data_IF_850818792001
#
_entry.id   IF_850818792001
#
_cell.length_a   1.000
_cell.length_b   1.000
_cell.length_c   1.000
_cell.angle_alpha   90.00
_cell.angle_beta   90.00
_cell.angle_gamma   90.00
#
_symmetry.space_group_name_H-M   'P 1'
#
loop_
_entity.id
_entity.type
_entity.pdbx_description
1 polymer ?
#
# COMPACT_ATOMS: atom_id res chain seq x y z
N UNK A 1 -8.45 -9.90 -7.56
CA UNK A 1 -7.50 -9.05 -6.52
C UNK A 1 -7.68 -7.58 -7.08
N UNK A 2 -7.65 -7.22 -5.38
CA UNK A 2 -8.07 -5.62 -5.18
C UNK A 2 -7.47 -4.75 -6.19
N UNK A 3 -8.33 -4.05 -6.98
CA UNK A 3 -8.45 -3.06 -8.22
C UNK A 3 -8.57 -1.85 -7.97
N UNK A 4 -9.70 -1.71 -6.73
CA UNK A 4 -9.66 -0.32 -5.91
C UNK A 4 -9.49 -0.59 -4.58
N UNK A 5 -9.62 1.27 -3.51
CA UNK A 5 -9.45 0.85 -2.53
C UNK A 5 -9.88 2.04 -1.99
N UNK A 6 -10.48 2.59 -0.56
CA UNK A 6 -10.86 3.24 -0.02
C UNK A 6 -10.09 3.98 0.86
N UNK A 7 -9.63 5.30 1.18
CA UNK A 7 -8.95 5.75 1.68
C UNK A 7 -9.53 7.15 2.41
N UNK A 8 -10.29 6.70 3.64
CA UNK A 8 -11.12 7.86 4.45
C UNK A 8 -10.57 7.81 5.68
N UNK A 9 -9.59 7.40 5.99
CA UNK A 9 -8.83 7.81 7.55
C UNK A 9 -8.23 9.42 7.78
N UNK A 10 -7.77 9.67 8.33
CA UNK A 10 -7.80 11.01 8.83
C UNK A 10 -6.18 10.59 9.02
N UNK A 11 -5.30 12.33 9.02
CA UNK A 11 -3.89 11.84 9.51
C UNK A 11 -3.38 11.57 11.10
N UNK A 12 -4.42 12.11 11.82
CA UNK A 12 -3.93 11.68 12.89
C UNK A 12 -4.58 10.21 13.09
N UNK A 13 -4.84 9.87 12.98
CA UNK A 13 -5.32 8.13 12.91
C UNK A 13 -3.66 7.45 12.44
N UNK A 14 -3.52 8.18 11.47
CA UNK A 14 -2.27 7.56 10.77
C UNK A 14 -0.58 7.61 11.99
N UNK A 15 -0.69 9.16 12.44
CA UNK A 15 0.21 9.58 12.94
C UNK A 15 0.47 8.95 14.38
N UNK A 16 -1.01 8.12 14.80
CA UNK A 16 -1.17 7.51 16.27
C UNK A 16 -1.05 6.02 15.94
N UNK A 17 -1.25 5.18 15.13
CA UNK A 17 -0.69 4.28 14.41
C UNK A 17 0.93 4.03 14.39
N UNK A 18 1.31 4.96 13.73
CA UNK A 18 2.86 4.65 13.41
C UNK A 18 3.89 5.14 14.33
N UNK A 19 3.49 6.40 15.52
CA UNK A 19 3.97 6.26 16.74
C UNK A 19 4.14 5.15 17.41
N UNK A 20 2.74 4.13 17.38
CA UNK A 20 2.63 2.80 18.38
C UNK A 20 3.62 1.69 17.43
N UNK A 21 3.83 1.99 16.29
CA UNK A 21 4.85 1.01 15.30
C UNK A 21 5.74 1.44 15.92
N UNK A 22 6.36 2.13 16.66
CA UNK A 22 7.90 3.04 16.77
C UNK A 22 8.46 3.59 15.30
N UNK A 23 7.68 3.74 14.36
CA UNK A 23 7.77 4.18 12.72
C UNK A 23 7.19 6.13 12.79
N UNK A 24 7.64 6.76 13.91
CA UNK A 24 6.70 8.10 13.66
C UNK A 24 6.44 8.91 12.22
N UNK A 25 5.95 9.59 12.00
CA UNK A 25 5.82 9.82 10.78
C UNK A 25 6.46 11.36 10.83
N UNK A 26 7.61 11.67 10.05
CA UNK A 26 7.85 12.95 10.02
C UNK A 26 7.55 13.83 8.93
N UNK A 27 6.79 14.88 9.50
CA UNK A 27 6.02 15.81 8.79
C UNK A 27 6.71 17.21 8.43
N UNK A 28 7.50 17.73 8.50
CA UNK A 28 8.47 18.83 8.28
C UNK A 28 7.01 19.94 7.63
N UNK A 29 6.13 19.65 6.97
CA UNK A 29 5.28 20.61 6.60
C UNK A 29 4.59 21.28 7.58
N UNK A 30 4.11 20.43 8.58
CA UNK A 30 3.20 20.08 9.53
C UNK A 30 2.23 19.24 9.15
N UNK A 31 1.09 19.07 10.12
CA UNK A 31 -0.40 17.68 9.12
C UNK A 31 -1.12 18.17 8.08
N UNK A 32 -0.26 16.98 7.13
CA UNK A 32 -1.28 17.75 5.68
C UNK A 32 -2.67 17.64 6.03
N UNK A 33 -3.68 18.45 5.02
CA UNK A 33 -5.37 17.70 4.83
C UNK A 33 -4.85 16.63 3.96
N UNK A 34 -5.71 15.36 4.42
CA UNK A 34 -6.08 14.19 3.70
C UNK A 34 -7.54 14.19 3.63
N UNK A 35 -7.85 14.59 2.17
CA UNK A 35 -8.94 14.45 1.69
C UNK A 35 -9.91 12.83 1.88
N UNK A 36 -10.98 12.44 2.46
CA UNK A 36 -11.52 11.40 2.12
C UNK A 36 -11.78 11.06 1.03
N UNK A 37 -11.61 9.93 0.10
CA UNK A 37 -11.57 9.12 -0.64
C UNK A 37 -12.37 8.06 -0.79
N UNK A 38 -13.34 7.86 -1.46
CA UNK A 38 -14.06 6.67 -1.72
C UNK A 38 -13.83 5.86 -2.39
N UNK A 39 -13.15 5.86 -3.26
CA UNK A 39 -11.93 4.94 -4.16
C UNK A 39 -10.88 5.78 -4.75
N UNK A 40 -9.96 5.13 -4.71
CA UNK A 40 -8.86 5.07 -5.47
C UNK A 40 -8.73 3.80 -6.08
N UNK A 41 -8.38 4.77 -7.52
CA UNK A 41 -8.58 3.58 -8.92
C UNK A 41 -6.96 3.51 -9.21
N UNK A 42 -6.42 2.29 -10.21
CA UNK A 42 -5.07 2.66 -10.88
C UNK A 42 -4.95 3.85 -11.51
N UNK A 43 -3.88 4.47 -11.41
CA UNK A 43 -3.13 5.89 -11.77
C UNK A 43 -3.55 6.83 -10.87
N UNK A 44 -4.22 7.04 -10.01
CA UNK A 44 -4.65 7.91 -9.00
C UNK A 44 -2.82 8.00 -8.20
N UNK A 45 -2.97 9.03 -7.99
CA UNK A 45 -2.07 9.74 -7.03
C UNK A 45 -3.02 9.38 -5.41
N UNK A 46 -1.95 9.11 -4.46
CA UNK A 46 -2.43 8.67 -2.95
C UNK A 46 -1.36 8.40 -2.11
N UNK A 47 -1.86 9.00 -0.88
CA UNK A 47 -0.75 8.51 -0.28
C UNK A 47 -0.48 7.15 0.29
N UNK A 48 1.24 7.01 0.48
CA UNK A 48 1.72 5.66 0.64
C UNK A 48 2.67 6.05 1.95
N UNK A 49 3.36 5.54 2.72
CA UNK A 49 4.07 5.27 3.73
C UNK A 49 5.26 4.51 3.37
N UNK A 50 6.55 5.43 3.47
CA UNK A 50 7.88 4.89 3.10
C UNK A 50 9.23 5.03 4.52
N UNK A 51 9.74 4.63 4.18
CA UNK A 51 11.32 5.00 4.73
C UNK A 51 11.66 5.88 3.98
N UNK A 52 12.84 6.73 4.41
CA UNK A 52 13.71 8.01 3.45
C UNK A 52 15.00 8.34 4.57
N UNK A 53 15.61 7.74 3.20
CA UNK A 53 17.01 8.22 4.20
C UNK A 53 17.51 9.51 3.23
N UNK A 54 17.83 10.42 4.26
CA UNK A 54 18.38 11.75 3.88
C UNK A 54 19.71 12.10 4.57
N UNK A 55 20.72 12.45 4.40
CA UNK A 55 22.14 13.05 4.93
C UNK A 55 22.09 12.07 5.92
N UNK A 56 21.51 10.85 5.74
CA UNK A 56 22.28 9.59 6.72
C UNK A 56 20.84 9.32 7.66
N UNK A 57 20.30 10.21 7.99
CA UNK A 57 18.98 9.98 8.93
C UNK A 57 17.65 9.41 7.69
N UNK A 58 17.16 7.71 8.46
CA UNK A 58 16.07 7.14 8.05
C UNK A 58 14.38 7.95 8.49
N UNK A 59 14.17 8.55 8.12
CA UNK A 59 12.59 8.95 8.87
C UNK A 59 11.63 8.12 7.39
N UNK A 60 10.77 7.92 8.23
CA UNK A 60 9.40 7.53 7.99
C UNK A 60 8.02 8.72 7.60
N UNK A 61 7.91 8.74 5.71
CA UNK A 61 7.32 9.99 4.89
C UNK A 61 6.16 9.20 5.06
N UNK A 62 4.80 10.17 4.98
CA UNK A 62 3.40 10.22 4.09
C UNK A 62 4.21 10.75 2.39
N UNK A 63 3.62 10.21 1.38
CA UNK A 63 4.38 10.54 0.41
C UNK A 63 2.98 9.93 -0.83
N UNK A 64 3.01 10.72 -1.65
CA UNK A 64 1.73 10.51 -2.93
C UNK A 64 2.91 10.30 -4.34
N UNK A 65 1.83 8.88 -4.15
CA UNK A 65 2.35 8.24 -5.44
C UNK A 65 1.26 7.70 -6.09
N UNK A 66 1.97 7.62 -7.66
CA UNK A 66 0.96 6.61 -9.02
C UNK A 66 0.77 5.38 -7.91
N UNK A 67 -0.64 5.13 -8.06
CA UNK A 67 -1.51 3.53 -8.22
C UNK A 67 -0.97 2.51 -8.81
N UNK A 68 -0.11 1.92 -8.79
CA UNK A 68 0.16 0.73 -10.29
C UNK A 68 1.62 1.20 -11.02
N UNK A 69 2.48 0.56 -11.13
CA UNK A 69 3.39 0.39 -11.97
C UNK A 69 3.08 0.77 -13.32
N UNK A 70 3.61 1.54 -14.36
CA UNK A 70 3.39 1.23 -15.59
C UNK A 70 3.68 -0.07 -16.38
N UNK A 71 3.04 -0.20 -17.46
CA UNK A 71 3.38 -1.32 -18.23
C UNK A 71 4.99 -1.49 -18.30
N UNK A 72 5.69 -2.56 -18.69
CA UNK A 72 6.85 -2.40 -19.05
C UNK A 72 6.97 -1.84 -20.88
N UNK A 73 8.34 -1.49 -20.80
CA UNK A 73 7.88 -0.93 -22.07
C UNK A 73 7.84 -1.99 -23.13
N UNK A 74 7.26 -1.53 -24.14
CA UNK A 74 6.52 -2.08 -25.45
C UNK A 74 5.55 -3.13 -24.95
N UNK A 75 5.42 -3.28 -23.46
CA UNK A 75 3.92 -4.36 -23.41
C UNK A 75 2.45 -3.47 -23.57
N UNK A 76 1.90 -3.66 -23.86
CA UNK A 76 0.13 -3.32 -24.07
C UNK A 76 -0.27 -4.29 -22.38
N UNK A 77 -0.94 -2.99 -22.10
CA UNK A 77 -1.60 -3.47 -21.20
C UNK A 77 -1.57 -2.12 -19.97
N UNK A 78 -2.76 -2.35 -18.57
CA UNK A 78 -3.03 -1.62 -17.52
C UNK A 78 -1.90 -1.75 -16.82
N UNK A 79 -1.83 -0.81 -15.41
CA UNK A 79 -0.97 -0.60 -14.58
C UNK A 79 -0.73 -2.13 -14.03
N UNK A 80 0.81 -1.94 -13.39
CA UNK A 80 0.60 -3.64 -12.12
C UNK A 80 0.51 -2.95 -11.04
N UNK A 81 -0.61 -3.01 -10.40
CA UNK A 81 -1.27 -3.26 -8.89
C UNK A 81 -1.29 -3.82 -8.26
N UNK A 82 -0.83 -5.46 -8.41
CA UNK A 82 -0.59 -6.15 -7.42
C UNK A 82 0.53 -6.98 -8.17
N UNK A 83 1.71 -7.42 -6.63
CA UNK A 83 2.51 -7.66 -6.73
C UNK A 83 2.72 -8.93 -6.05
N UNK A 84 2.94 -9.94 -6.61
CA UNK A 84 3.29 -11.28 -5.86
C UNK A 84 4.59 -10.99 -5.06
N UNK A 85 4.26 -11.34 -3.89
CA UNK A 85 5.23 -11.82 -2.71
C UNK A 85 6.19 -12.99 -2.96
N UNK A 86 5.74 -13.72 -3.20
CA UNK A 86 6.45 -15.44 -3.19
C UNK A 86 7.37 -15.54 -4.25
N UNK A 87 8.35 -16.07 -3.65
CA UNK A 87 9.80 -16.02 -4.12
C UNK A 87 10.29 -14.78 -4.96
N UNK A 88 10.37 -13.60 -3.78
CA UNK A 88 11.13 -12.44 -3.99
C UNK A 88 11.22 -11.85 -2.65
N UNK A 89 13.04 -11.63 -3.07
CA UNK A 89 13.58 -10.63 -2.04
C UNK A 89 12.90 -9.13 -2.20
N UNK A 90 12.43 -8.43 -1.29
CA UNK A 90 11.70 -7.21 -1.08
C UNK A 90 12.50 -6.08 -0.19
N UNK A 91 13.54 -5.56 -0.28
CA UNK A 91 14.78 -4.48 0.28
C UNK A 91 14.06 -3.12 -0.25
N UNK A 92 14.60 -2.24 0.72
CA UNK A 92 14.60 -1.01 0.48
C UNK A 92 15.80 -0.49 0.07
N UNK A 93 15.72 0.69 -1.08
CA UNK A 93 17.14 1.06 -1.77
C UNK A 93 16.62 2.44 -2.89
N UNK A 94 17.12 3.11 -2.99
CA UNK A 94 17.62 4.52 -3.82
C UNK A 94 16.31 4.89 -4.34
N UNK A 95 16.07 3.44 -5.53
CA UNK A 95 14.89 3.47 -6.55
C UNK A 95 13.67 2.93 -6.48
N UNK A 96 13.27 2.63 -5.20
CA UNK A 96 12.07 1.41 -4.82
C UNK A 96 11.91 0.33 -3.53
N UNK A 97 11.58 0.24 -2.93
CA UNK A 97 11.11 -0.96 -1.89
C UNK A 97 10.29 -0.89 -1.04
N UNK A 98 9.86 -1.14 -0.06
CA UNK A 98 9.02 -1.33 0.66
C UNK A 98 8.25 -0.02 1.18
N UNK A 99 6.87 -0.40 1.09
CA UNK A 99 6.39 0.94 1.65
C UNK A 99 4.80 0.25 2.37
N UNK A 100 4.25 1.67 3.28
CA UNK A 100 2.49 1.01 3.75
C UNK A 100 1.55 1.74 2.59
N UNK A 101 0.23 1.15 2.47
CA UNK A 101 -0.47 1.94 1.58
C UNK A 101 -1.67 1.48 2.99
N UNK A 102 -1.82 2.57 3.85
CA UNK A 102 -3.48 3.16 4.03
C UNK A 102 -4.51 2.90 3.33
N UNK A 103 -5.45 1.89 4.41
CA UNK A 103 -6.42 1.79 3.05
C UNK A 103 -7.79 1.72 4.60
N UNK A 104 -9.11 2.31 4.40
CA UNK A 104 -10.08 1.90 5.21
C UNK A 104 -10.83 0.98 4.74
N UNK A 105 -10.78 0.51 3.79
CA UNK A 105 -10.91 -0.83 3.16
C UNK A 105 -11.06 -0.45 1.79
N UNK A 106 -10.91 -2.20 1.32
CA UNK A 106 -10.36 -2.60 -0.38
C UNK A 106 -11.49 -3.43 -0.67
N UNK A 107 -12.11 -3.14 -2.31
CA UNK A 107 -12.67 -4.38 -2.91
C UNK A 107 -12.07 -5.42 -3.55
N UNK A 108 -13.29 -6.39 -3.37
CA UNK A 108 -12.79 -7.83 -4.01
C UNK A 108 -14.58 -7.96 -5.12
N UNK A 109 -14.01 -8.56 -6.42
CA UNK A 109 -15.47 -8.57 -7.14
C UNK A 109 -15.47 -10.13 -7.11
N UNK A 110 -16.82 -10.76 -7.11
CA UNK A 110 -17.30 -12.10 -7.06
C UNK A 110 -18.50 -12.26 -8.53
N UNK A 111 -18.92 -12.96 -8.90
CA UNK A 111 -19.54 -14.04 -10.10
C UNK A 111 -18.80 -13.80 -11.26
N UNK A 112 -19.21 -14.73 -12.31
CA UNK A 112 -18.58 -15.04 -13.91
C UNK A 112 -19.32 -14.12 -14.19
N UNK A 113 -20.17 -13.58 -14.41
CA UNK A 113 -21.27 -12.69 -15.33
C UNK A 113 -21.69 -11.23 -15.13
N UNK A 114 -21.34 -10.15 -15.54
CA UNK A 114 -21.78 -8.99 -15.13
C UNK A 114 -23.09 -8.05 -15.16
N UNK A 115 -23.51 -7.81 -13.79
CA UNK A 115 -23.17 -7.20 -13.37
C UNK A 115 -22.74 -8.21 -12.05
N UNK A 116 -21.01 -8.07 -11.71
CA UNK A 116 -20.60 -8.47 -10.30
C UNK A 116 -20.72 -8.08 -9.06
N UNK A 117 -20.96 -9.36 -7.87
CA UNK A 117 -21.02 -8.50 -6.61
C UNK A 117 -19.69 -7.86 -6.13
N UNK A 118 -19.81 -6.75 -6.04
CA UNK A 118 -18.49 -5.84 -5.46
C UNK A 118 -18.58 -5.91 -3.75
N UNK A 119 -17.63 -6.97 -3.38
CA UNK A 119 -17.60 -6.48 -1.67
C UNK A 119 -16.21 -5.79 -1.39
N UNK A 120 -16.91 -5.00 0.06
CA UNK A 120 -16.27 -4.25 0.51
C UNK A 120 -15.43 -4.87 2.21
N UNK A 121 -14.50 -5.16 2.18
CA UNK A 121 -13.72 -5.52 3.08
C UNK A 121 -12.49 -4.82 4.09
N UNK A 122 -12.65 -4.61 5.01
CA UNK A 122 -12.10 -3.45 6.18
C UNK A 122 -11.83 -4.12 7.26
N UNK A 123 -11.46 -3.04 8.12
CA UNK A 123 -10.69 -3.94 9.84
C UNK A 123 -11.82 -4.30 10.62
N UNK A 124 -12.29 -4.71 11.30
CA UNK A 124 -13.54 -5.34 11.71
C UNK A 124 -13.82 -4.25 13.01
N UNK A 125 -12.27 -3.96 13.56
CA UNK A 125 -12.27 -2.61 14.85
C UNK A 125 -12.82 -1.66 14.16
N UNK A 126 -12.76 -1.27 12.87
CA UNK A 126 -12.74 0.02 11.96
C UNK A 126 -11.68 0.83 11.93
N UNK A 127 -10.50 0.40 12.58
CA UNK A 127 -9.25 0.91 11.89
C UNK A 127 -8.25 1.09 10.45
N UNK A 128 -7.43 2.32 10.41
CA UNK A 128 -7.05 1.95 8.73
C UNK A 128 -6.13 0.99 8.70
N UNK A 129 -6.48 0.25 8.03
CA UNK A 129 -5.80 -1.09 7.19
C UNK A 129 -4.44 -0.83 7.05
N UNK A 130 -3.38 -1.62 7.23
CA UNK A 130 -2.17 -0.62 6.87
C UNK A 130 -1.53 -2.24 5.97
N UNK A 131 -1.72 -2.15 4.27
CA UNK A 131 -1.37 -2.88 3.45
C UNK A 131 -0.15 -3.13 3.05
N UNK A 132 0.89 -4.17 2.97
CA UNK A 132 2.28 -4.37 2.71
C UNK A 132 1.65 -3.84 0.91
N UNK A 133 3.00 -2.73 0.41
CA UNK A 133 3.02 -2.83 -0.41
C UNK A 133 4.88 -2.28 -1.07
N UNK A 134 4.94 -2.36 -2.68
CA UNK A 134 5.76 -2.21 -2.86
C UNK A 134 6.10 -1.07 -4.00
N UNK A 135 6.91 0.21 -3.79
CA UNK A 135 7.16 1.64 -4.73
C UNK A 135 8.56 1.18 -5.35
N UNK A 136 8.48 2.25 -6.48
CA UNK A 136 9.82 2.53 -7.54
C UNK A 136 9.41 3.49 -7.91
N UNK A 137 10.74 4.43 -7.91
CA UNK A 137 11.01 5.81 -8.69
C UNK A 137 10.80 5.41 -10.21
N UNK A 138 10.21 6.80 -10.29
CA UNK A 138 9.30 7.23 -11.81
C UNK A 138 10.83 7.04 -12.86
N UNK A 139 10.76 7.20 -13.77
CA UNK A 139 11.65 7.40 -14.99
C UNK A 139 10.61 8.66 -15.98
N UNK A 140 11.93 9.25 -15.80
CA UNK A 140 11.82 10.51 -16.90
C UNK A 140 10.56 11.29 -15.92
N UNK A 141 9.51 12.32 -17.00
CA UNK A 141 8.72 13.23 -16.20
C UNK A 141 7.17 12.18 -15.10
N UNK A 142 7.49 10.69 -15.10
CA UNK A 142 6.91 10.00 -14.48
C UNK A 142 6.70 9.91 -12.91
N UNK A 143 5.72 10.20 -12.06
CA UNK A 143 6.09 9.89 -10.66
C UNK A 143 6.45 8.59 -10.41
N UNK A 144 6.98 8.67 -8.82
CA UNK A 144 7.02 7.42 -8.15
C UNK A 144 5.86 6.68 -8.10
N UNK A 145 5.83 5.14 -8.11
CA UNK A 145 4.69 4.36 -7.95
C UNK A 145 4.65 3.18 -7.25
N UNK A 146 3.58 2.67 -6.75
CA UNK A 146 3.43 1.67 -5.93
C UNK A 146 2.15 0.72 -6.49
N UNK A 147 2.32 -0.52 -5.87
CA UNK A 147 1.60 -1.85 -6.05
C UNK A 147 1.23 -2.56 -4.85
N UNK A 148 0.43 -2.84 -4.34
CA UNK A 148 0.31 -3.53 -3.32
C UNK A 148 0.95 -5.07 -3.09
N UNK A 149 1.16 -5.78 -2.47
CA UNK A 149 1.81 -7.34 -2.30
C UNK A 149 0.94 -7.87 -2.06
N UNK A 150 0.34 -9.28 -2.61
CA UNK A 150 -0.42 -9.86 -2.69
C UNK A 150 -0.07 -11.35 -2.40
N UNK A 151 -0.37 -12.31 -1.71
CA UNK A 151 -0.17 -13.61 -1.07
C UNK A 151 -1.49 -14.52 -1.56
N UNK A 152 -1.06 -15.58 -0.88
CA UNK A 152 -2.17 -16.64 -0.76
C UNK A 152 -2.88 -15.89 0.58
N UNK A 153 -4.58 -16.07 -0.01
CA UNK A 153 -5.94 -14.81 0.93
C UNK A 153 -5.86 -15.76 2.34
N UNK A 154 -5.93 -15.30 3.39
CA UNK A 154 -6.23 -15.67 4.36
C UNK A 154 -7.91 -16.01 4.03
N UNK A 155 -8.32 -16.58 5.41
CA UNK A 155 -9.91 -16.98 5.83
C UNK A 155 -10.40 -16.00 5.21
N UNK A 156 -10.45 -14.61 5.71
CA UNK A 156 -11.51 -13.40 5.51
C UNK A 156 -11.63 -13.22 4.02
N UNK A 157 -10.56 -13.30 3.13
CA UNK A 157 -10.50 -13.15 1.93
C UNK A 157 -10.70 -14.28 0.81
N UNK A 158 -10.32 -15.60 1.26
CA UNK A 158 -10.04 -16.62 0.08
C UNK A 158 -12.02 -16.95 -0.19
N UNK A 159 -12.81 -16.48 0.56
CA UNK A 159 -14.26 -16.56 0.10
C UNK A 159 -14.53 -15.53 -1.47
N UNK A 160 -13.75 -14.87 -1.68
CA UNK A 160 -13.90 -13.43 -2.27
C UNK A 160 -12.77 -13.13 -3.68
N UNK A 161 -11.60 -14.19 -3.43
CA UNK A 161 -10.81 -14.38 -4.43
C UNK A 161 -9.28 -15.18 -4.15
N UNK A 162 -8.74 -15.68 -4.72
CA UNK A 162 -7.82 -16.76 -4.62
C UNK A 162 -6.15 -16.11 -4.32
N UNK A 163 -6.58 -14.96 -4.16
CA UNK A 163 -5.27 -13.87 -3.66
C UNK A 163 -5.50 -12.69 -2.93
N UNK A 164 -5.48 -12.90 -2.00
CA UNK A 164 -4.93 -11.38 -0.87
C UNK A 164 -3.83 -10.55 -0.24
N UNK A 165 -4.43 -9.47 -0.40
CA UNK A 165 -3.82 -8.15 -0.17
C UNK A 165 -3.15 -8.69 1.33
N UNK A 166 -2.13 -8.12 1.82
CA UNK A 166 -1.00 -8.30 3.14
C UNK A 166 -1.51 -7.52 4.07
N UNK A 167 -2.36 -7.50 4.79
CA UNK A 167 -2.33 -6.00 5.90
C UNK A 167 -1.45 -6.57 7.32
N UNK A 168 -0.67 -6.17 7.50
CA UNK A 168 0.11 -5.71 8.25
C UNK A 168 -0.05 -5.32 9.91
N UNK A 169 -0.03 -5.92 10.88
CA UNK A 169 -0.31 -5.66 12.49
C UNK A 169 0.23 -4.55 12.80
N UNK A 170 0.17 -3.35 13.76
CA UNK A 170 0.62 -2.31 14.26
C UNK A 170 2.38 -2.72 14.64
N UNK A 171 2.68 -3.82 15.53
CA UNK A 171 3.72 -4.77 15.90
C UNK A 171 4.61 -4.85 14.32
N UNK A 172 4.26 -5.24 13.04
CA UNK A 172 5.10 -5.53 11.98
C UNK A 172 5.76 -4.19 11.39
N UNK A 173 4.95 -3.09 11.42
CA UNK A 173 5.17 -2.32 10.76
C UNK A 173 6.44 -1.76 10.35
N UNK A 174 7.35 -1.04 11.59
CA UNK A 174 8.55 -1.06 11.72
C UNK A 174 9.59 -1.65 11.06
N UNK A 175 9.21 -2.90 11.16
CA UNK A 175 10.26 -4.10 10.31
C UNK A 175 9.74 -4.22 9.37
N UNK A 176 8.71 -3.85 9.13
CA UNK A 176 8.37 -3.69 7.62
C UNK A 176 8.93 -2.22 6.34
N UNK A 177 8.98 -0.97 7.13
CA UNK A 177 9.06 -0.12 6.64
C UNK A 177 10.49 -0.04 6.66
N UNK A 178 11.64 -0.53 7.92
CA UNK A 178 12.78 -0.41 7.75
C UNK A 178 14.06 -1.56 7.05
N UNK A 179 13.03 -2.64 6.40
CA UNK A 179 13.79 -3.07 6.08
C UNK A 179 14.54 -4.45 6.94
N UNK A 180 13.90 -4.39 8.58
CA UNK A 180 14.48 -5.75 9.48
C UNK A 180 13.78 -6.86 9.44
N UNK A 181 13.33 -7.18 8.55
CA UNK A 181 12.68 -8.63 8.13
C UNK A 181 12.62 -9.21 6.89
N UNK A 182 12.43 -10.55 6.82
CA UNK A 182 12.26 -10.77 5.11
C UNK A 182 10.93 -10.66 4.95
N UNK A 183 10.56 -10.65 3.58
CA UNK A 183 9.01 -10.41 3.32
C UNK A 183 8.10 -11.45 3.49
N UNK A 184 8.90 -12.61 4.01
CA UNK A 184 8.11 -13.59 3.77
C UNK A 184 7.87 -13.82 5.26
N UNK A 185 8.39 -13.16 6.33
CA UNK A 185 7.64 -13.01 7.84
C UNK A 185 6.80 -12.24 8.14
#
# INVERSE_FOLDING_TARGET
MCASYEARFSITELVRLLKAAEAPLDLPGGLPNLEPRDEVRPTNLAPVIRATTEEGATTTRLIDQRFGFPPPAGRKGGPVINYRSEGRTLGNGPRGGRCLMPASGFYEFTGDRYPKTRWRLSAADGQPLMLAAVWRAGVEDQPDAFALLTAEPGPDVAPYHTRGVLPLPVRALADWLFDRRPAAD
#
